data_IF_570889359497
#
_entry.id   IF_570889359497
#
_cell.length_a   1.000
_cell.length_b   1.000
_cell.length_c   1.000
_cell.angle_alpha   90.00
_cell.angle_beta   90.00
_cell.angle_gamma   90.00
#
_symmetry.space_group_name_H-M   'P 1'
#
loop_
_entity.id
_entity.type
_entity.pdbx_description
1 polymer ?
#
# COMPACT_ATOMS: atom_id res chain seq x y z
N UNK A 1 -7.24 23.21 23.47
CA UNK A 1 -5.71 23.53 21.76
C UNK A 1 -4.36 22.62 22.03
N UNK A 2 -4.14 21.73 21.78
CA UNK A 2 -2.79 21.26 22.04
C UNK A 2 -1.61 22.12 20.73
N UNK A 3 -1.46 22.50 21.33
CA UNK A 3 -0.24 23.44 20.47
C UNK A 3 0.74 23.03 19.47
N UNK A 4 0.65 21.51 19.32
CA UNK A 4 1.10 21.31 18.23
C UNK A 4 0.33 20.37 17.20
N UNK A 5 -1.25 20.55 17.64
CA UNK A 5 -2.30 20.27 16.34
C UNK A 5 -2.49 21.11 15.49
N UNK A 6 -2.02 21.08 14.25
CA UNK A 6 -2.22 21.97 12.85
C UNK A 6 -2.36 21.61 11.70
N UNK A 7 -3.50 22.13 11.40
CA UNK A 7 -4.65 21.94 10.43
C UNK A 7 -3.94 22.88 9.11
N UNK A 8 -2.97 23.74 9.59
CA UNK A 8 -2.77 25.13 8.61
C UNK A 8 -3.59 26.38 8.13
N UNK A 9 -4.86 25.61 8.54
CA UNK A 9 -6.32 26.82 8.57
C UNK A 9 -5.96 28.25 8.89
N UNK A 10 -6.42 29.34 8.12
CA UNK A 10 -5.95 30.36 8.00
C UNK A 10 -4.41 31.10 8.03
N UNK A 11 -3.99 30.67 6.98
CA UNK A 11 -2.13 30.42 6.61
C UNK A 11 -1.25 30.62 7.95
N UNK A 12 -1.41 29.83 8.78
CA UNK A 12 -0.19 29.59 10.26
C UNK A 12 0.02 28.56 10.12
N UNK A 13 1.04 28.09 10.61
CA UNK A 13 2.12 26.88 10.93
C UNK A 13 1.49 26.98 12.59
N UNK A 14 0.57 27.47 13.36
CA UNK A 14 -0.26 27.09 14.54
C UNK A 14 0.77 27.24 15.62
N UNK A 15 1.51 26.51 16.46
CA UNK A 15 2.53 26.06 17.18
C UNK A 15 3.80 26.01 16.47
N UNK A 16 4.00 25.28 15.38
CA UNK A 16 5.32 24.80 14.83
C UNK A 16 6.06 26.35 14.30
N UNK A 17 7.47 25.79 14.00
CA UNK A 17 8.39 27.00 13.11
C UNK A 17 8.93 26.36 12.12
N UNK A 18 8.96 27.21 11.10
CA UNK A 18 10.67 26.79 10.19
C UNK A 18 11.84 27.03 10.86
N UNK A 19 13.03 26.26 11.13
CA UNK A 19 14.36 25.73 11.66
C UNK A 19 14.42 27.14 10.77
N UNK A 20 15.50 28.01 11.90
CA UNK A 20 16.37 29.12 11.16
C UNK A 20 18.11 28.54 11.04
N UNK A 21 18.62 28.71 10.01
CA UNK A 21 20.16 28.48 9.58
C UNK A 21 20.55 27.43 9.64
N UNK A 22 20.21 25.98 9.64
CA UNK A 22 20.37 24.80 9.58
C UNK A 22 19.93 24.27 8.20
N UNK A 23 19.03 24.46 8.12
CA UNK A 23 18.48 24.11 6.51
C UNK A 23 18.27 25.54 5.35
N UNK A 24 18.28 24.99 4.45
CA UNK A 24 18.43 25.71 2.82
C UNK A 24 17.50 25.97 2.43
N UNK A 25 15.74 26.32 2.89
CA UNK A 25 15.01 26.81 2.71
C UNK A 25 13.82 26.36 3.41
N UNK A 26 12.36 27.37 3.43
CA UNK A 26 11.53 26.93 4.31
C UNK A 26 10.55 26.26 3.87
N UNK A 27 9.86 25.63 4.90
CA UNK A 27 7.89 24.76 4.60
C UNK A 27 7.20 26.23 4.08
N UNK A 28 6.21 26.45 2.94
CA UNK A 28 5.66 27.36 2.48
C UNK A 28 4.11 26.66 2.92
N UNK A 29 2.93 27.99 3.36
CA UNK A 29 1.65 27.78 3.09
C UNK A 29 1.31 27.71 1.75
N UNK A 30 0.10 26.99 1.26
CA UNK A 30 -0.25 27.38 -0.01
C UNK A 30 -2.12 26.60 0.18
N UNK A 31 -3.22 27.93 -0.67
CA UNK A 31 -4.27 27.82 -0.54
C UNK A 31 -4.66 26.82 -2.09
N UNK A 32 -4.91 25.92 -2.24
CA UNK A 32 -5.04 24.89 -3.18
C UNK A 32 -3.99 24.59 -3.92
N UNK A 33 -3.85 24.50 -5.68
CA UNK A 33 -3.08 23.72 -6.08
C UNK A 33 -1.77 25.13 -5.77
N UNK A 34 -0.29 23.63 -5.31
CA UNK A 34 1.00 23.91 -4.94
C UNK A 34 1.73 24.70 -5.89
N UNK A 35 1.33 24.46 -7.34
CA UNK A 35 1.93 25.19 -8.67
C UNK A 35 0.99 25.35 -9.87
N UNK A 36 1.36 26.31 -10.42
CA UNK A 36 0.12 26.54 -11.92
C UNK A 36 0.79 25.84 -12.96
N UNK A 37 1.95 25.47 -12.81
CA UNK A 37 3.02 25.67 -13.83
C UNK A 37 3.51 23.98 -14.25
N UNK A 38 3.02 22.94 -13.30
CA UNK A 38 3.74 21.88 -13.00
C UNK A 38 2.50 21.55 -12.15
N UNK A 39 1.49 20.10 -12.65
CA UNK A 39 0.40 19.53 -11.88
C UNK A 39 1.28 18.56 -10.87
N UNK A 40 2.29 19.31 -10.11
CA UNK A 40 3.20 18.35 -9.16
C UNK A 40 2.60 18.19 -7.56
N UNK A 41 1.78 18.84 -7.44
CA UNK A 41 1.02 18.77 -5.83
C UNK A 41 -0.44 18.88 -5.86
N UNK A 42 -0.58 18.63 -4.73
CA UNK A 42 -2.21 18.32 -4.07
C UNK A 42 -3.17 19.46 -5.02
N UNK A 43 -4.91 19.15 -5.49
CA UNK A 43 -5.37 19.97 -5.81
C UNK A 43 -6.19 21.29 -5.17
N UNK A 44 -6.75 20.25 -3.47
CA UNK A 44 -6.85 20.83 -2.49
C UNK A 44 -6.34 20.44 -0.88
N UNK A 45 -6.26 20.98 0.24
CA UNK A 45 -5.72 20.36 1.12
C UNK A 45 -6.61 18.92 1.43
N UNK A 46 -6.46 18.46 2.44
CA UNK A 46 -6.67 17.55 3.34
C UNK A 46 -7.57 17.72 4.03
N UNK A 47 -7.65 18.53 4.94
CA UNK A 47 -8.84 18.98 5.89
C UNK A 47 -10.52 19.20 5.45
N UNK A 48 -10.29 20.16 4.60
CA UNK A 48 -11.91 21.07 4.00
C UNK A 48 -12.10 19.97 2.76
N UNK A 49 -10.90 19.82 1.70
CA UNK A 49 -10.52 19.16 0.79
C UNK A 49 -11.71 19.72 -0.54
N UNK A 50 -11.69 20.79 -0.40
CA UNK A 50 -12.36 22.09 -1.27
C UNK A 50 -10.97 22.89 -1.40
N UNK A 51 -11.19 24.15 -2.56
CA UNK A 51 -9.81 24.84 -3.35
C UNK A 51 -9.82 26.22 -2.23
N UNK A 52 -9.94 26.27 -1.49
CA UNK A 52 -9.94 27.10 -0.08
C UNK A 52 -9.52 26.82 1.15
N UNK A 53 -8.87 25.47 1.12
CA UNK A 53 -8.24 24.93 2.46
C UNK A 53 -6.81 25.22 2.21
N UNK A 54 -5.80 25.06 3.34
CA UNK A 54 -4.63 25.37 3.86
C UNK A 54 -3.94 24.59 3.95
N UNK A 55 -2.69 23.85 3.42
CA UNK A 55 -1.67 22.69 4.25
C UNK A 55 -0.37 23.21 3.62
N UNK A 56 0.76 22.67 4.14
CA UNK A 56 2.16 23.36 4.07
C UNK A 56 3.30 22.43 2.77
N UNK A 57 3.70 22.74 2.50
CA UNK A 57 4.04 22.03 1.01
C UNK A 57 5.55 22.71 1.23
N UNK A 58 6.88 21.54 0.17
CA UNK A 58 8.06 22.75 -0.28
C UNK A 58 8.00 22.91 -2.01
N UNK A 59 8.28 23.83 -2.12
CA UNK A 59 7.63 24.41 -3.66
C UNK A 59 9.56 23.43 -4.61
N UNK A 60 9.24 22.13 -5.07
CA UNK A 60 10.80 22.23 -5.63
C UNK A 60 11.04 23.10 -7.36
N UNK A 61 10.01 23.91 -7.45
CA UNK A 61 10.47 24.68 -8.88
C UNK A 61 10.98 26.06 -8.52
N UNK A 62 11.52 26.26 -7.40
CA UNK A 62 12.78 27.37 -7.51
C UNK A 62 14.33 26.80 -7.17
N UNK A 63 14.94 27.59 -7.66
CA UNK A 63 16.43 27.35 -8.20
C UNK A 63 16.69 26.39 -6.93
N UNK A 64 17.08 25.21 -6.43
CA UNK A 64 17.72 25.05 -5.41
C UNK A 64 18.58 23.75 -5.80
N UNK A 65 19.31 23.37 -4.66
CA UNK A 65 20.44 22.65 -5.32
C UNK A 65 20.34 21.36 -4.61
N UNK A 66 20.18 20.30 -5.19
CA UNK A 66 20.37 18.81 -4.95
C UNK A 66 20.99 18.27 -3.40
N UNK A 67 19.30 17.73 -2.26
CA UNK A 67 19.86 17.48 -1.22
C UNK A 67 19.73 18.83 -0.23
N UNK A 68 19.46 19.85 -1.04
CA UNK A 68 18.68 20.92 0.36
C UNK A 68 17.44 20.30 0.94
N UNK A 69 17.38 21.05 1.96
CA UNK A 69 16.51 20.33 3.17
C UNK A 69 15.74 21.78 3.46
N UNK A 70 14.05 21.48 4.16
CA UNK A 70 13.08 22.44 4.57
C UNK A 70 13.05 21.75 5.88
N UNK A 71 13.07 21.76 7.13
CA UNK A 71 12.89 21.64 8.68
C UNK A 71 11.48 22.28 9.10
N UNK A 72 10.62 22.27 9.27
CA UNK A 72 9.26 22.30 10.38
C UNK A 72 9.43 21.44 11.71
N UNK A 73 9.40 22.83 12.66
CA UNK A 73 9.58 22.39 14.35
C UNK A 73 8.54 22.17 15.18
N UNK A 74 8.13 21.07 15.77
CA UNK A 74 7.17 21.56 17.09
C UNK A 74 7.73 22.82 18.05
N UNK A 75 6.32 23.19 18.91
CA UNK A 75 7.06 23.26 20.20
C UNK A 75 7.71 22.38 21.17
N UNK A 76 7.96 22.68 22.47
CA UNK A 76 8.73 21.74 23.01
C UNK A 76 7.49 21.02 23.51
N UNK A 77 7.48 19.64 24.05
CA UNK A 77 6.96 18.62 24.58
C UNK A 77 7.66 18.51 25.96
N UNK A 78 6.98 17.76 26.89
CA UNK A 78 7.62 17.35 28.54
C UNK A 78 7.43 15.36 28.06
N UNK A 79 7.76 15.50 28.75
CA UNK A 79 8.09 13.63 29.01
C UNK A 79 6.57 12.95 28.97
N UNK A 80 7.24 11.92 28.00
CA UNK A 80 5.63 11.24 27.44
C UNK A 80 4.61 10.39 28.20
N UNK A 81 5.66 9.63 29.43
CA UNK A 81 5.21 8.71 30.24
C UNK A 81 5.75 7.16 29.59
N UNK A 82 5.69 5.92 30.30
CA UNK A 82 5.08 5.06 29.94
C UNK A 82 4.22 4.26 28.81
N UNK A 83 3.10 5.05 28.64
CA UNK A 83 2.25 5.11 27.54
C UNK A 83 2.91 5.61 26.22
N UNK A 84 3.24 6.59 26.39
CA UNK A 84 4.01 7.20 24.83
C UNK A 84 3.12 7.83 24.28
N UNK A 85 3.38 8.43 22.63
CA UNK A 85 2.66 9.01 22.17
C UNK A 85 2.67 9.03 20.73
N UNK A 86 1.60 9.63 19.95
CA UNK A 86 1.40 8.89 18.28
C UNK A 86 1.52 10.34 17.74
N UNK A 87 2.39 10.34 16.78
CA UNK A 87 2.43 11.60 15.93
C UNK A 87 1.75 11.25 14.81
N UNK A 88 0.53 11.84 13.83
CA UNK A 88 0.10 11.27 13.00
C UNK A 88 -0.41 12.76 12.09
N UNK A 89 -0.18 12.27 11.13
CA UNK A 89 0.12 13.83 9.67
C UNK A 89 -0.70 13.28 8.32
N UNK A 90 -0.99 14.19 7.70
CA UNK A 90 -1.61 13.66 6.55
C UNK A 90 -0.36 13.82 5.58
N UNK A 91 0.09 13.16 4.49
CA UNK A 91 1.51 13.70 3.17
C UNK A 91 0.62 13.76 1.62
N UNK A 92 1.25 14.29 0.85
CA UNK A 92 1.11 14.42 -0.60
C UNK A 92 2.59 14.38 -1.32
N UNK A 93 2.68 12.86 -2.24
CA UNK A 93 4.51 13.40 -2.80
C UNK A 93 3.76 12.48 -3.95
N UNK A 94 3.87 13.34 -5.14
CA UNK A 94 3.60 13.15 -6.29
C UNK A 94 4.49 13.51 -7.50
N UNK A 95 5.20 12.65 -8.48
CA UNK A 95 5.77 13.17 -9.51
C UNK A 95 6.94 12.49 -9.61
N UNK A 96 7.71 12.26 -10.84
CA UNK A 96 9.20 11.95 -10.71
C UNK A 96 10.24 12.03 -10.27
N UNK A 97 10.49 13.29 -9.76
CA UNK A 97 11.32 14.04 -8.65
C UNK A 97 11.07 14.11 -7.52
N UNK A 98 10.36 13.82 -6.54
CA UNK A 98 9.60 13.63 -5.51
C UNK A 98 11.05 13.19 -4.61
N UNK A 99 11.22 13.91 -3.19
CA UNK A 99 12.88 13.25 -2.86
C UNK A 99 12.27 12.95 -1.61
N UNK A 100 12.37 12.89 -0.62
CA UNK A 100 12.50 12.63 1.08
C UNK A 100 11.72 13.16 2.00
N UNK A 101 10.91 12.82 2.41
CA UNK A 101 9.96 13.21 3.63
C UNK A 101 10.56 12.06 5.09
N UNK A 102 10.91 13.17 6.17
CA UNK A 102 11.88 12.26 6.68
C UNK A 102 11.16 12.73 8.32
N UNK A 103 10.50 12.54 9.47
CA UNK A 103 9.99 12.82 10.88
C UNK A 103 10.88 12.37 11.97
N UNK A 104 11.93 13.38 12.72
CA UNK A 104 12.99 12.90 13.47
C UNK A 104 11.93 13.39 14.79
N UNK A 105 12.66 13.06 15.70
CA UNK A 105 12.83 13.19 17.21
C UNK A 105 13.85 13.91 17.88
N UNK A 106 13.59 15.06 18.32
CA UNK A 106 15.08 15.96 18.98
C UNK A 106 14.82 16.24 20.66
N UNK A 107 15.76 15.60 21.01
CA UNK A 107 15.99 15.86 22.23
C UNK A 107 17.19 16.42 22.89
N UNK A 108 16.49 17.50 23.78
CA UNK A 108 18.00 19.01 24.18
C UNK A 108 19.19 18.40 24.57
N UNK A 109 20.06 19.11 23.27
CA UNK A 109 21.93 18.52 23.36
C UNK A 109 21.99 17.26 22.87
N UNK A 110 21.15 16.36 21.68
CA UNK A 110 21.31 15.10 21.10
C UNK A 110 21.17 15.19 19.59
N UNK A 111 21.44 14.59 18.77
CA UNK A 111 21.28 14.60 17.58
C UNK A 111 20.13 14.19 17.25
N UNK A 112 19.22 14.33 16.44
CA UNK A 112 17.81 14.37 15.66
C UNK A 112 18.01 12.46 15.36
N UNK A 113 16.58 12.19 15.96
CA UNK A 113 16.82 10.57 15.58
C UNK A 113 15.44 10.31 14.59
N UNK A 114 15.90 10.14 13.04
CA UNK A 114 14.66 9.37 12.42
C UNK A 114 13.91 8.54 13.26
N UNK A 115 12.46 8.92 12.98
CA UNK A 115 11.57 7.67 13.59
C UNK A 115 10.74 7.29 12.37
N UNK A 116 10.43 8.23 11.40
CA UNK A 116 9.53 7.90 9.83
C UNK A 116 10.17 8.58 8.75
N UNK A 117 10.46 7.51 7.95
CA UNK A 117 10.97 8.48 6.73
C UNK A 117 10.67 7.58 5.53
N UNK A 118 10.08 8.39 4.32
CA UNK A 118 9.68 7.60 3.24
C UNK A 118 10.65 8.48 2.08
N UNK A 119 10.82 7.64 0.83
CA UNK A 119 11.04 8.54 -0.47
C UNK A 119 10.55 8.33 -1.49
N UNK A 120 10.56 9.32 -2.94
CA UNK A 120 10.09 8.92 -4.20
C UNK A 120 8.32 9.40 -4.08
N UNK A 121 7.55 8.91 -5.16
CA UNK A 121 6.20 8.99 -6.03
C UNK A 121 5.22 7.91 -4.73
N UNK A 122 4.51 8.09 -4.41
CA UNK A 122 3.17 7.65 -3.60
C UNK A 122 2.18 7.47 -4.26
N UNK A 123 1.43 8.07 -5.33
CA UNK A 123 0.58 8.64 -6.36
C UNK A 123 -0.13 9.51 -5.58
N UNK A 124 -0.98 10.27 -6.34
CA UNK A 124 -1.63 11.43 -6.26
C UNK A 124 -2.71 11.80 -5.68
N UNK A 125 -2.53 11.02 -4.72
CA UNK A 125 -3.78 11.21 -3.56
C UNK A 125 -2.90 11.91 -1.83
N UNK A 126 -3.95 12.37 -0.73
CA UNK A 126 -3.42 12.45 0.29
C UNK A 126 -3.33 11.20 1.41
N UNK A 127 -2.09 10.88 1.53
CA UNK A 127 -1.80 9.69 2.45
C UNK A 127 -1.22 9.93 4.21
N UNK A 128 -2.10 9.12 4.77
CA UNK A 128 -1.62 8.70 6.05
C UNK A 128 -0.37 8.75 6.76
N UNK A 129 0.62 9.44 7.65
CA UNK A 129 1.94 8.91 8.23
C UNK A 129 1.36 9.02 9.76
N UNK A 130 1.96 7.83 10.41
CA UNK A 130 2.01 7.65 11.99
C UNK A 130 3.37 7.12 12.08
N UNK A 131 3.47 7.20 13.36
CA UNK A 131 5.05 7.17 14.07
C UNK A 131 4.94 7.12 15.57
N UNK A 132 5.00 6.10 16.61
CA UNK A 132 4.63 6.16 17.84
C UNK A 132 5.90 6.55 18.65
N UNK A 133 6.10 7.18 19.64
CA UNK A 133 7.62 7.84 20.54
C UNK A 133 7.53 7.35 22.17
N UNK A 134 8.60 6.92 22.62
CA UNK A 134 8.61 6.81 23.83
C UNK A 134 9.93 7.80 24.65
N UNK A 135 9.72 9.30 25.35
CA UNK A 135 10.90 9.93 25.55
C UNK A 135 10.51 10.58 26.74
N UNK A 136 11.39 10.47 27.55
CA UNK A 136 11.55 10.69 29.22
C UNK A 136 12.15 11.93 29.23
N UNK A 137 12.43 13.13 28.32
CA UNK A 137 12.70 14.23 28.92
C UNK A 137 12.09 15.33 27.76
N UNK A 138 12.46 16.21 28.33
CA UNK A 138 11.56 17.06 26.81
C UNK A 138 12.22 16.96 25.54
N UNK A 139 11.38 17.36 24.56
CA UNK A 139 11.66 16.49 23.21
C UNK A 139 10.96 17.74 22.06
N UNK A 140 11.06 17.85 20.93
CA UNK A 140 10.72 18.39 19.71
C UNK A 140 10.37 17.40 18.73
N UNK A 141 9.42 17.14 17.90
CA UNK A 141 8.91 17.07 16.44
C UNK A 141 9.58 17.76 15.42
N UNK A 142 10.71 17.17 14.51
CA UNK A 142 11.23 18.01 13.66
C UNK A 142 10.78 17.11 12.24
N UNK A 143 9.99 17.91 11.20
CA UNK A 143 9.46 17.04 9.72
C UNK A 143 10.55 17.70 8.98
N UNK A 144 11.37 16.87 8.11
CA UNK A 144 12.52 17.48 6.85
C UNK A 144 11.79 17.01 5.78
N UNK A 145 11.64 18.18 4.49
CA UNK A 145 11.40 17.74 3.75
C UNK A 145 12.33 17.68 2.72
N UNK A 146 13.48 16.95 1.41
CA UNK A 146 14.54 16.92 1.08
C UNK A 146 14.03 17.09 -0.66
N UNK A 147 14.65 17.38 -1.22
CA UNK A 147 14.60 17.50 -2.44
C UNK A 147 15.83 16.72 -3.21
N UNK A 148 15.24 16.17 -4.51
CA UNK A 148 15.97 15.45 -5.64
C UNK A 148 16.97 16.35 -6.77
N UNK A 149 17.15 16.02 -7.26
CA UNK A 149 17.84 16.39 -8.64
C UNK A 149 16.61 16.87 -9.90
N UNK A 150 15.83 16.34 -9.85
CA UNK A 150 14.75 16.33 -10.89
C UNK A 150 13.23 17.54 -10.37
N UNK A 151 13.01 18.67 -10.80
CA UNK A 151 12.65 19.74 -10.14
C UNK A 151 10.55 19.79 -10.59
N UNK A 152 10.31 18.19 -10.66
CA UNK A 152 8.98 17.34 -10.78
C UNK A 152 8.09 16.89 -9.66
N UNK A 153 8.05 17.55 -8.57
CA UNK A 153 7.58 17.44 -7.62
C UNK A 153 7.86 17.45 -6.34
N UNK A 154 6.17 17.98 -5.65
CA UNK A 154 6.38 19.11 -4.48
C UNK A 154 5.86 17.70 -3.36
N UNK A 155 6.57 17.89 -2.13
CA UNK A 155 5.91 17.32 -0.98
C UNK A 155 4.89 18.12 0.16
N UNK A 156 3.88 17.66 -0.03
CA UNK A 156 3.26 18.65 0.96
C UNK A 156 2.86 17.46 2.47
N UNK A 157 2.72 18.41 3.63
CA UNK A 157 1.89 17.91 5.07
C UNK A 157 0.56 18.84 5.06
N UNK A 158 -0.16 17.76 6.06
CA UNK A 158 -1.55 18.25 6.38
C UNK A 158 -1.78 17.48 7.74
N UNK A 159 -2.42 18.31 8.56
CA UNK A 159 -3.13 17.50 9.81
C UNK A 159 -2.17 16.57 10.68
N UNK A 160 -1.73 17.71 10.92
CA UNK A 160 -0.63 17.15 12.36
C UNK A 160 -1.28 17.16 13.34
N UNK A 161 -0.96 16.07 14.13
CA UNK A 161 -1.49 15.97 15.48
C UNK A 161 -0.77 15.05 16.46
N UNK A 162 -0.75 15.22 17.25
CA UNK A 162 -0.41 14.14 18.39
C UNK A 162 -1.08 13.88 19.20
N UNK A 163 -1.56 12.36 19.88
CA UNK A 163 -2.27 11.54 20.57
C UNK A 163 -1.39 10.77 22.01
N UNK A 164 -2.02 11.02 22.56
CA UNK A 164 -1.79 10.17 23.58
C UNK A 164 -2.19 8.60 23.39
N UNK A 165 -0.60 7.79 23.93
CA UNK A 165 -0.41 6.70 23.47
C UNK A 165 0.26 5.91 22.31
N UNK A 166 0.92 5.02 22.53
CA UNK A 166 1.60 4.62 21.55
C UNK A 166 0.98 3.66 20.25
N UNK A 167 1.15 4.24 18.98
CA UNK A 167 0.53 3.73 17.75
C UNK A 167 1.64 2.80 16.93
N UNK A 168 1.78 1.80 16.18
CA UNK A 168 2.37 1.44 15.48
C UNK A 168 3.07 2.53 13.80
N UNK A 169 3.73 2.51 13.49
CA UNK A 169 4.16 3.07 12.73
C UNK A 169 3.52 2.70 11.46
N UNK A 170 3.39 3.70 10.66
CA UNK A 170 2.33 3.53 9.52
C UNK A 170 2.65 4.68 8.51
N UNK A 171 3.14 4.59 6.64
CA UNK A 171 2.90 3.15 6.51
C UNK A 171 4.15 2.05 7.11
N UNK A 172 4.11 0.67 7.05
CA UNK A 172 4.85 0.21 7.76
C UNK A 172 6.07 0.35 7.45
N UNK A 173 6.25 1.28 5.69
CA UNK A 173 7.79 0.34 5.35
C UNK A 173 8.49 2.12 5.16
N UNK A 174 7.92 2.90 6.12
CA UNK A 174 8.34 4.31 6.59
C UNK A 174 9.26 3.97 7.45
N UNK A 175 9.71 2.71 7.87
CA UNK A 175 10.72 2.53 8.74
C UNK A 175 12.59 2.95 8.58
N UNK A 176 13.21 3.73 9.46
CA UNK A 176 14.60 4.56 8.76
C UNK A 176 15.38 3.33 8.96
N UNK A 177 16.45 3.21 8.13
CA UNK A 177 17.33 2.32 7.38
C UNK A 177 18.25 1.97 8.87
N UNK A 178 18.28 2.64 9.80
CA UNK A 178 19.61 2.73 10.85
C UNK A 178 18.59 1.63 11.89
N UNK A 179 16.60 1.78 11.57
CA UNK A 179 16.41 0.71 12.85
C UNK A 179 16.09 1.59 14.24
N UNK A 180 16.85 2.75 14.34
CA UNK A 180 17.15 3.08 15.76
C UNK A 180 15.71 3.87 15.92
N UNK A 181 14.17 3.48 15.85
CA UNK A 181 13.27 3.80 16.89
C UNK A 181 13.45 4.07 18.48
N UNK A 182 12.86 4.85 18.83
CA UNK A 182 12.92 5.32 20.23
C UNK A 182 11.74 4.23 21.00
N UNK A 183 12.61 2.81 21.27
CA UNK A 183 11.41 1.84 21.77
C UNK A 183 10.28 2.06 22.09
N UNK A 184 8.92 1.32 21.91
CA UNK A 184 8.76 -0.41 21.84
C UNK A 184 8.40 -0.69 20.97
N UNK A 185 9.02 -1.25 19.65
CA UNK A 185 8.45 -2.33 19.21
C UNK A 185 9.09 -3.85 19.94
N UNK A 186 8.21 -3.86 20.60
CA UNK A 186 8.25 -5.59 20.11
C UNK A 186 6.82 -6.06 20.44
N UNK A 187 6.37 -6.33 18.97
CA UNK A 187 5.08 -7.47 18.39
C UNK A 187 5.93 -8.73 19.50
N UNK A 188 5.17 -9.06 20.39
CA UNK A 188 5.84 -10.18 21.10
C UNK A 188 4.67 -11.19 20.00
N UNK A 189 5.80 -11.78 19.04
CA UNK A 189 5.31 -13.59 18.64
C UNK A 189 4.47 -14.01 18.99
N UNK A 190 3.23 -13.57 19.01
CA UNK A 190 2.49 -14.29 17.80
C UNK A 190 3.35 -14.57 16.96
N UNK A 191 3.56 -15.59 16.46
CA UNK A 191 3.57 -16.93 15.71
C UNK A 191 1.84 -16.34 15.63
N UNK A 192 1.41 -16.09 14.53
CA UNK A 192 0.37 -16.21 14.31
C UNK A 192 0.48 -17.48 13.64
N UNK A 193 0.46 -18.70 14.27
CA UNK A 193 0.25 -20.02 13.81
C UNK A 193 -0.79 -19.73 13.30
N UNK A 194 -0.52 -19.83 11.88
CA UNK A 194 -1.95 -20.08 11.32
C UNK A 194 -2.69 -21.27 11.75
N UNK A 195 -4.21 -21.13 12.20
CA UNK A 195 -4.65 -22.37 12.64
C UNK A 195 -5.06 -23.18 12.17
N UNK A 196 -4.44 -23.55 10.76
CA UNK A 196 -4.20 -24.29 9.96
C UNK A 196 -2.66 -25.21 10.04
N UNK A 197 -3.20 -26.52 9.78
CA UNK A 197 -1.81 -27.55 9.91
C UNK A 197 -0.85 -26.97 8.74
N UNK A 198 0.48 -27.11 9.17
CA UNK A 198 1.79 -26.29 8.14
C UNK A 198 1.41 -27.66 7.24
N UNK A 199 1.29 -27.30 5.98
CA UNK A 199 1.60 -28.04 4.67
C UNK A 199 2.75 -28.47 4.11
N UNK A 200 2.91 -29.30 3.52
CA UNK A 200 4.42 -29.06 2.80
C UNK A 200 4.43 -28.09 1.50
N UNK A 201 3.43 -27.35 1.02
CA UNK A 201 3.62 -26.50 0.27
C UNK A 201 3.20 -25.11 1.18
N UNK A 202 3.03 -24.89 2.06
CA UNK A 202 3.15 -23.78 2.82
C UNK A 202 4.73 -23.04 2.48
N UNK A 203 4.94 -21.78 2.36
CA UNK A 203 6.37 -21.49 1.38
C UNK A 203 6.46 -19.74 2.33
N UNK A 204 7.21 -19.49 3.33
CA UNK A 204 7.43 -18.35 4.19
C UNK A 204 8.93 -18.34 3.22
N UNK A 205 9.60 -18.53 2.50
CA UNK A 205 10.69 -18.23 2.14
C UNK A 205 11.92 -18.41 2.87
N UNK A 206 11.66 -18.37 4.71
CA UNK A 206 13.03 -18.00 5.64
C UNK A 206 14.00 -18.66 5.56
N UNK A 207 14.50 -20.11 4.83
CA UNK A 207 15.03 -21.23 5.55
C UNK A 207 15.60 -21.22 3.36
N UNK A 208 14.91 -21.71 2.65
CA UNK A 208 14.96 -21.82 1.50
C UNK A 208 14.05 -21.56 0.45
N UNK A 209 13.67 -22.42 -1.05
CA UNK A 209 12.54 -22.03 -1.68
C UNK A 209 11.44 -23.21 -1.87
N UNK A 210 11.58 -23.60 -0.59
CA UNK A 210 10.11 -25.14 -0.26
C UNK A 210 10.26 -26.09 -1.18
N UNK A 211 10.55 -26.92 -0.49
CA UNK A 211 10.85 -28.38 -1.43
C UNK A 211 9.51 -29.06 -2.50
N UNK A 212 8.34 -28.48 -1.87
CA UNK A 212 7.58 -28.86 -2.97
C UNK A 212 6.73 -27.92 -3.97
N UNK A 213 8.10 -26.72 -4.00
CA UNK A 213 8.29 -25.65 -5.16
C UNK A 213 9.23 -25.67 -5.73
N UNK A 214 9.20 -25.05 -7.73
CA UNK A 214 10.05 -25.26 -8.45
C UNK A 214 10.26 -24.28 -9.63
N UNK A 215 11.07 -23.24 -9.49
CA UNK A 215 11.57 -22.27 -10.41
C UNK A 215 11.29 -22.73 -11.81
N UNK A 216 10.68 -22.47 -12.49
CA UNK A 216 10.64 -22.73 -14.20
C UNK A 216 11.64 -21.52 -14.63
N UNK A 217 12.82 -21.32 -14.65
CA UNK A 217 13.64 -20.03 -14.82
C UNK A 217 13.71 -20.57 -16.60
N UNK A 218 13.71 -19.01 -17.46
CA UNK A 218 14.12 -18.99 -17.88
C UNK A 218 15.70 -18.01 -17.95
N UNK A 219 16.14 -17.93 -18.90
CA UNK A 219 17.51 -16.95 -19.75
C UNK A 219 17.94 -15.90 -18.84
N UNK A 220 16.61 -14.82 -19.48
CA UNK A 220 16.29 -13.75 -19.59
C UNK A 220 15.40 -13.48 -17.92
N UNK A 221 14.96 -14.05 -17.42
CA UNK A 221 14.09 -13.78 -16.34
C UNK A 221 14.03 -15.25 -15.79
N UNK A 222 13.65 -15.16 -13.99
CA UNK A 222 13.72 -16.02 -13.21
C UNK A 222 13.42 -15.82 -11.44
N UNK A 223 12.49 -15.91 -11.02
CA UNK A 223 12.40 -15.81 -9.68
C UNK A 223 13.49 -15.88 -9.01
N UNK A 224 14.42 -15.64 -7.82
CA UNK A 224 14.99 -15.96 -6.92
C UNK A 224 14.49 -15.59 -5.67
N UNK A 225 15.63 -15.92 -4.58
CA UNK A 225 15.18 -15.89 -3.21
C UNK A 225 16.29 -14.66 -3.28
N UNK A 226 15.71 -13.92 -2.22
CA UNK A 226 16.76 -12.92 -2.09
C UNK A 226 16.26 -12.61 -0.13
N UNK A 227 17.25 -11.94 0.20
CA UNK A 227 16.86 -11.15 1.61
C UNK A 227 16.72 -9.84 1.58
N UNK A 228 15.62 -9.26 2.59
CA UNK A 228 15.84 -7.49 2.54
C UNK A 228 17.10 -7.15 2.77
N UNK A 229 17.17 -5.82 2.93
CA UNK A 229 17.21 -4.51 1.56
C UNK A 229 18.81 -5.59 1.08
N UNK A 230 18.41 -5.07 -0.43
CA UNK A 230 19.47 -5.74 -1.46
C UNK A 230 20.52 -4.42 -1.22
N UNK A 231 21.86 -4.59 -0.33
CA UNK A 231 22.54 -3.66 -0.54
C UNK A 231 23.36 -2.87 -1.58
N UNK A 232 22.54 -3.20 -2.95
CA UNK A 232 23.14 -2.17 -4.34
C UNK A 232 22.27 -1.40 -4.03
N UNK A 233 22.42 0.10 -4.32
CA UNK A 233 21.22 1.16 -4.70
C UNK A 233 21.33 1.13 -5.72
N UNK A 234 20.25 -0.01 -6.83
CA UNK A 234 20.56 -0.46 -7.79
C UNK A 234 19.06 -0.72 -8.80
N UNK A 235 17.92 -0.98 -7.71
CA UNK A 235 16.90 -1.14 -7.98
C UNK A 235 16.00 -0.25 -6.75
N UNK A 236 15.90 0.71 -6.43
CA UNK A 236 14.84 1.27 -5.87
C UNK A 236 13.53 1.14 -5.58
N UNK A 237 12.77 0.26 -6.16
CA UNK A 237 11.79 -0.59 -6.63
C UNK A 237 11.26 -1.79 -5.51
N UNK A 238 12.38 -2.90 -5.15
CA UNK A 238 12.34 -3.66 -4.60
C UNK A 238 12.00 -3.63 -2.98
N UNK A 239 11.36 -4.71 -2.29
CA UNK A 239 10.91 -5.10 -1.43
C UNK A 239 12.03 -4.11 -0.52
N UNK A 240 11.63 -3.38 0.35
CA UNK A 240 12.94 -3.69 1.57
C UNK A 240 13.03 -4.47 2.79
N UNK A 241 11.57 -5.09 2.89
CA UNK A 241 11.51 -5.79 4.05
C UNK A 241 10.50 -7.28 3.43
N UNK A 242 10.49 -8.40 3.88
CA UNK A 242 9.89 -9.29 3.60
C UNK A 242 8.22 -8.80 4.43
N UNK A 243 7.47 -9.73 3.52
CA UNK A 243 6.18 -9.79 4.69
C UNK A 243 5.90 -10.94 5.92
N UNK A 244 6.64 -11.88 5.83
CA UNK A 244 6.66 -12.95 7.29
C UNK A 244 7.13 -12.14 8.63
N UNK A 245 8.13 -11.55 8.70
CA UNK A 245 8.28 -10.76 9.91
C UNK A 245 8.40 -9.70 9.81
N UNK A 246 8.24 -9.01 8.22
CA UNK A 246 8.51 -7.53 7.99
C UNK A 246 10.24 -7.00 8.93
N UNK A 247 11.08 -7.56 8.47
CA UNK A 247 12.52 -7.41 9.19
C UNK A 247 13.15 -7.65 8.02
N UNK A 248 14.34 -6.40 8.17
CA UNK A 248 15.21 -7.00 6.81
C UNK A 248 16.41 -7.54 6.65
N UNK A 249 16.11 -8.76 7.46
CA UNK A 249 16.57 -9.95 7.15
C UNK A 249 15.97 -11.17 6.85
N UNK A 250 14.81 -10.67 6.59
CA UNK A 250 13.64 -11.97 6.65
C UNK A 250 13.74 -12.24 4.80
N UNK A 251 13.28 -13.35 3.98
CA UNK A 251 13.25 -13.64 2.58
C UNK A 251 11.83 -13.60 2.08
N UNK A 252 12.42 -12.89 0.79
CA UNK A 252 10.96 -13.63 -0.27
C UNK A 252 11.55 -13.66 -1.59
N UNK A 253 10.58 -14.26 -2.44
CA UNK A 253 11.24 -14.64 -4.12
C UNK A 253 10.30 -13.02 -4.93
N UNK A 254 11.54 -12.84 -5.60
CA UNK A 254 11.94 -11.60 -6.33
C UNK A 254 11.91 -12.10 -7.85
N UNK A 255 11.29 -11.57 -8.56
CA UNK A 255 11.48 -11.78 -10.33
C UNK A 255 12.34 -11.00 -10.56
N UNK A 256 12.96 -11.57 -11.11
CA UNK A 256 14.95 -11.04 -11.63
C UNK A 256 15.22 -10.96 -12.88
N UNK A 257 14.71 -9.76 -13.64
CA UNK A 257 15.65 -9.81 -15.13
C UNK A 257 17.11 -9.90 -14.79
N UNK A 258 17.74 -10.73 -16.17
CA UNK A 258 18.83 -10.85 -16.19
C UNK A 258 19.42 -9.75 -17.27
N UNK A 259 20.03 -9.05 -16.59
CA UNK A 259 20.35 -7.46 -17.46
C UNK A 259 21.11 -7.48 -18.01
N UNK A 260 22.24 -8.59 -18.20
CA UNK A 260 23.34 -8.99 -19.22
C UNK A 260 22.58 -9.82 -20.51
N UNK A 261 21.26 -10.22 -20.64
CA UNK A 261 20.97 -10.55 -21.97
C UNK A 261 19.82 -9.55 -22.54
N UNK A 262 20.20 -9.10 -23.90
CA UNK A 262 19.17 -7.92 -24.56
C UNK A 262 17.36 -8.62 -24.12
N UNK A 263 17.11 -7.74 -23.87
CA UNK A 263 15.48 -8.03 -23.54
C UNK A 263 14.53 -8.02 -25.10
N UNK A 264 13.95 -9.26 -25.53
CA UNK A 264 13.67 -9.15 -26.73
C UNK A 264 12.20 -8.16 -26.44
N UNK A 265 11.73 -8.11 -27.72
CA UNK A 265 10.64 -6.74 -27.91
C UNK A 265 9.04 -7.54 -27.61
N UNK A 266 9.11 -8.50 -27.04
CA UNK A 266 8.46 -9.57 -26.48
C UNK A 266 8.23 -9.69 -24.90
N UNK A 267 6.90 -9.69 -23.91
CA UNK A 267 6.74 -10.26 -23.19
C UNK A 267 7.20 -11.27 -22.72
N UNK A 268 8.36 -11.43 -21.32
CA UNK A 268 8.93 -12.89 -21.08
C UNK A 268 8.18 -13.42 -19.63
N UNK A 269 8.28 -14.11 -19.36
CA UNK A 269 7.75 -15.02 -18.02
C UNK A 269 8.08 -15.86 -17.26
N UNK A 270 8.35 -15.98 -15.81
CA UNK A 270 8.75 -17.03 -15.06
C UNK A 270 7.81 -17.61 -14.06
N UNK A 271 7.92 -18.80 -13.90
CA UNK A 271 6.82 -19.28 -13.44
C UNK A 271 7.28 -20.15 -12.05
N UNK A 272 6.94 -19.75 -11.10
CA UNK A 272 7.00 -20.59 -9.65
C UNK A 272 6.09 -21.70 -9.58
N UNK A 273 6.31 -22.91 -9.70
CA UNK A 273 5.34 -23.81 -9.92
C UNK A 273 5.69 -24.71 -8.84
N UNK A 274 4.54 -25.54 -7.98
CA UNK A 274 4.21 -26.51 -7.17
C UNK A 274 4.42 -27.67 -8.05
N UNK A 275 4.74 -28.48 -6.89
CA UNK A 275 4.57 -30.10 -7.10
C UNK A 275 3.39 -30.57 -7.17
N UNK A 276 2.87 -31.63 -7.54
CA UNK A 276 1.46 -32.13 -7.91
C UNK A 276 0.71 -32.20 -6.73
N UNK A 277 -0.93 -31.91 -6.70
CA UNK A 277 -1.70 -31.93 -5.65
C UNK A 277 -2.88 -32.88 -5.76
N UNK A 278 -3.25 -33.42 -4.93
CA UNK A 278 -4.83 -34.04 -4.51
C UNK A 278 -6.07 -32.71 -4.92
N UNK A 279 -6.75 -33.03 -5.11
CA UNK A 279 -7.72 -31.89 -5.25
C UNK A 279 -8.76 -31.69 -4.30
N UNK A 280 -8.51 -31.56 -2.88
CA UNK A 280 -8.86 -31.14 -1.35
C UNK A 280 -8.38 -29.53 -1.56
N UNK A 281 -7.32 -29.46 -1.92
CA UNK A 281 -6.42 -28.18 -1.96
C UNK A 281 -7.19 -27.54 -2.42
N UNK A 282 -8.26 -26.07 -2.26
CA UNK A 282 -8.91 -25.60 -3.29
C UNK A 282 -8.52 -23.92 -2.97
N UNK A 283 -7.83 -23.40 -2.03
CA UNK A 283 -7.65 -22.22 -2.00
C UNK A 283 -6.49 -21.86 -1.50
N UNK A 284 -5.86 -20.82 -2.96
CA UNK A 284 -4.22 -20.60 -2.35
C UNK A 284 -4.44 -19.16 -1.62
N UNK A 285 -3.38 -18.81 -0.86
CA UNK A 285 -3.21 -17.53 -0.10
C UNK A 285 -2.06 -17.43 -0.25
N UNK A 286 -1.49 -15.52 -0.19
CA UNK A 286 -0.14 -15.48 -0.52
C UNK A 286 -0.29 -13.90 -0.66
N UNK A 287 0.90 -13.40 -0.36
CA UNK A 287 1.64 -12.31 -0.27
C UNK A 287 2.09 -11.93 -0.97
N UNK A 288 1.82 -10.57 -2.02
CA UNK A 288 2.50 -10.04 -3.26
C UNK A 288 2.82 -8.70 -2.95
N UNK A 289 4.06 -8.28 -3.73
CA UNK A 289 4.52 -7.24 -3.63
C UNK A 289 4.33 -6.20 -5.97
N UNK A 290 4.12 -5.46 -6.14
CA UNK A 290 3.94 -5.15 -7.28
C UNK A 290 4.33 -3.29 -7.10
N UNK A 291 5.24 -2.99 -7.52
CA UNK A 291 5.60 -1.35 -7.52
C UNK A 291 6.23 -1.08 -8.59
N UNK A 292 6.03 0.22 -8.97
CA UNK A 292 7.14 1.29 -10.00
C UNK A 292 6.21 1.36 -11.28
N UNK A 293 7.11 1.89 -12.16
CA UNK A 293 5.96 2.30 -13.61
C UNK A 293 6.49 0.90 -14.32
N UNK A 294 5.43 0.59 -15.12
CA UNK A 294 5.12 -0.13 -16.26
C UNK A 294 5.43 -1.61 -15.50
N UNK A 295 5.09 -1.92 -14.32
CA UNK A 295 5.61 -2.95 -13.81
C UNK A 295 4.48 -4.23 -14.59
N UNK A 296 4.92 -5.70 -14.43
CA UNK A 296 4.21 -6.30 -15.47
C UNK A 296 2.71 -7.23 -14.62
N UNK A 297 3.08 -8.33 -14.79
CA UNK A 297 1.57 -9.29 -14.46
C UNK A 297 2.02 -9.87 -13.61
N UNK A 298 1.38 -10.16 -12.63
CA UNK A 298 1.43 -11.62 -11.58
C UNK A 298 0.17 -12.34 -11.99
N UNK A 299 0.74 -13.54 -12.16
CA UNK A 299 -0.80 -14.11 -12.48
C UNK A 299 -0.50 -15.34 -11.52
N UNK A 300 -1.91 -16.19 -11.08
CA UNK A 300 -1.81 -17.62 -10.71
C UNK A 300 -2.72 -18.61 -11.53
N UNK A 301 -2.05 -19.50 -12.40
CA UNK A 301 -2.63 -20.58 -13.17
C UNK A 301 -2.49 -21.89 -12.83
N UNK A 302 -3.93 -22.63 -12.61
CA UNK A 302 -4.09 -24.19 -12.27
C UNK A 302 -3.55 -24.85 -13.43
N UNK A 303 -2.85 -25.74 -13.33
CA UNK A 303 -2.44 -26.58 -14.25
C UNK A 303 -2.35 -27.98 -14.08
N UNK A 304 -3.58 -28.88 -14.80
CA UNK A 304 -3.79 -30.08 -14.80
C UNK A 304 -3.45 -30.72 -16.44
N UNK A 305 -2.39 -31.68 -16.20
CA UNK A 305 -1.83 -32.38 -17.16
C UNK A 305 -1.17 -31.20 -18.29
N UNK A 306 -2.17 -30.76 -19.39
CA UNK A 306 -1.65 -30.31 -20.24
C UNK A 306 -2.87 -29.08 -20.29
N UNK A 307 -3.42 -29.04 -19.64
CA UNK A 307 -4.95 -27.64 -19.57
C UNK A 307 -3.84 -26.81 -18.36
N UNK A 308 -3.93 -25.55 -18.88
CA UNK A 308 -3.63 -24.66 -17.88
C UNK A 308 -5.41 -23.63 -18.06
N UNK A 309 -5.77 -23.24 -16.67
CA UNK A 309 -6.93 -22.53 -16.58
C UNK A 309 -6.17 -21.09 -15.52
N UNK A 310 -6.51 -20.01 -15.75
CA UNK A 310 -6.39 -18.70 -15.36
C UNK A 310 -7.39 -18.62 -13.90
N UNK A 311 -6.57 -18.63 -13.17
CA UNK A 311 -7.60 -18.70 -11.80
C UNK A 311 -7.53 -17.23 -10.87
N UNK A 312 -6.05 -16.33 -11.19
CA UNK A 312 -6.21 -14.71 -10.58
C UNK A 312 -4.74 -14.03 -11.63
N UNK A 313 -5.28 -12.90 -11.40
CA UNK A 313 -4.51 -12.12 -12.31
C UNK A 313 -4.15 -10.80 -11.80
N UNK A 314 -3.12 -9.79 -11.60
CA UNK A 314 -3.12 -8.57 -11.36
C UNK A 314 -1.79 -8.03 -12.52
N UNK A 315 -2.06 -6.78 -13.01
CA UNK A 315 -1.18 -6.08 -13.68
C UNK A 315 -1.07 -4.51 -13.26
N UNK A 316 0.65 -3.54 -13.26
CA UNK A 316 0.95 -2.50 -12.84
C UNK A 316 1.31 -2.40 -11.67
N UNK A 317 1.74 -1.13 -11.15
CA UNK A 317 2.06 -1.12 -9.87
C UNK A 317 1.01 -0.46 -9.09
N UNK A 318 1.05 -1.21 -7.78
CA UNK A 318 0.00 -0.84 -6.87
C UNK A 318 0.62 0.21 -5.21
N UNK A 319 1.28 1.19 -5.20
CA UNK A 319 1.46 1.45 -4.73
C UNK A 319 2.86 0.48 -3.87
N UNK A 320 3.78 1.17 -2.70
CA UNK A 320 4.90 0.41 -2.61
C UNK A 320 4.63 -0.14 -1.10
N UNK A 321 3.85 -1.78 -1.00
CA UNK A 321 3.13 -2.08 -0.04
C UNK A 321 3.15 -3.71 -0.27
N UNK A 322 2.83 -4.46 0.19
CA UNK A 322 2.40 -6.10 0.09
C UNK A 322 1.11 -6.31 0.20
N UNK A 323 0.45 -6.60 -0.37
CA UNK A 323 -0.73 -7.11 -0.48
C UNK A 323 -1.26 -8.34 -0.42
N UNK A 324 -2.46 -8.58 0.25
CA UNK A 324 -2.60 -10.33 0.64
C UNK A 324 -3.63 -10.51 -0.90
N UNK A 325 -3.65 -11.68 -1.33
CA UNK A 325 -4.48 -12.42 -2.88
C UNK A 325 -5.05 -13.90 -1.89
N UNK A 326 -6.53 -13.91 -2.44
CA UNK A 326 -7.08 -15.24 -2.24
C UNK A 326 -6.93 -15.91 -3.36
N UNK A 327 -6.93 -16.88 -3.63
CA UNK A 327 -7.25 -17.70 -4.95
C UNK A 327 -8.25 -18.75 -4.94
N UNK A 328 -8.84 -18.75 -5.45
CA UNK A 328 -10.56 -20.27 -5.39
C UNK A 328 -9.37 -21.24 -6.39
N UNK A 329 -9.16 -22.06 -6.21
CA UNK A 329 -8.87 -22.99 -7.56
C UNK A 329 -9.77 -23.63 -7.75
N UNK A 330 -10.81 -24.25 -7.31
CA UNK A 330 -11.89 -25.50 -7.78
C UNK A 330 -12.43 -25.05 -9.67
N UNK A 331 -12.31 -26.23 -10.04
CA UNK A 331 -12.60 -26.06 -11.29
C UNK A 331 -14.06 -26.63 -11.27
N UNK A 332 -14.97 -25.96 -12.09
CA UNK A 332 -16.02 -26.23 -12.78
C UNK A 332 -16.10 -27.81 -12.79
N UNK A 333 -15.13 -28.29 -13.38
CA UNK A 333 -15.45 -29.66 -14.38
C UNK A 333 -15.00 -30.81 -13.01
N UNK A 334 -15.70 -31.66 -12.90
CA UNK A 334 -15.30 -32.91 -11.66
C UNK A 334 -13.75 -33.54 -12.20
N UNK A 335 -13.17 -33.32 -12.97
CA UNK A 335 -11.38 -33.96 -13.32
C UNK A 335 -10.44 -33.02 -14.06
N UNK A 336 -9.27 -32.89 -13.64
CA UNK A 336 -8.99 -34.16 -13.33
C UNK A 336 -8.84 -34.02 -11.17
N UNK A 337 -8.54 -34.91 -11.28
CA UNK A 337 -8.48 -35.25 -9.30
C UNK A 337 -7.10 -34.79 -8.89
N UNK A 338 -5.64 -34.44 -9.92
CA UNK A 338 -4.19 -33.97 -9.26
C UNK A 338 -4.25 -32.86 -10.48
N UNK A 339 -3.70 -31.71 -9.99
CA UNK A 339 -3.05 -30.36 -10.36
C UNK A 339 -1.49 -30.02 -10.11
N UNK A 340 -1.52 -28.80 -10.18
CA UNK A 340 -0.58 -28.16 -10.20
C UNK A 340 -0.61 -26.65 -9.80
N UNK A 341 -0.30 -25.95 -9.33
CA UNK A 341 -0.21 -24.47 -9.35
C UNK A 341 0.52 -23.82 -9.89
N UNK A 342 1.02 -22.83 -10.67
CA UNK A 342 2.01 -21.97 -11.05
C UNK A 342 1.65 -20.49 -10.88
N UNK A 343 2.53 -20.20 -10.02
CA UNK A 343 2.61 -18.21 -10.11
C UNK A 343 3.64 -18.20 -11.07
N UNK A 344 2.77 -16.98 -11.88
CA UNK A 344 3.69 -16.80 -12.79
C UNK A 344 3.97 -15.38 -13.18
N UNK A 345 5.10 -14.69 -13.27
CA UNK A 345 5.44 -13.07 -13.20
C UNK A 345 5.96 -12.77 -14.33
N UNK A 346 5.20 -11.81 -15.45
CA UNK A 346 5.70 -10.97 -16.40
C UNK A 346 6.58 -10.32 -16.29
N UNK A 347 7.64 -10.19 -17.58
CA UNK A 347 8.20 -9.09 -17.62
C UNK A 347 8.67 -8.68 -18.91
N UNK A 348 8.17 -7.15 -19.38
CA UNK A 348 9.03 -6.55 -20.46
C UNK A 348 9.92 -5.39 -20.22
N UNK A 349 10.84 -5.09 -21.78
CA UNK A 349 11.59 -3.98 -21.71
C UNK A 349 11.03 -2.91 -21.33
N UNK A 350 9.78 -2.47 -20.68
CA UNK A 350 9.51 -0.94 -20.40
C UNK A 350 9.45 -1.14 -19.16
N UNK A 351 9.29 -2.11 -18.06
CA UNK A 351 9.42 -2.86 -16.87
C UNK A 351 10.07 -2.42 -16.54
N UNK A 352 9.97 -0.63 -15.41
CA UNK A 352 10.88 -0.22 -14.25
C UNK A 352 10.47 -0.41 -13.02
N UNK A 353 9.98 -1.60 -12.77
CA UNK A 353 8.82 -1.93 -11.10
C UNK A 353 9.75 -2.87 -10.69
N UNK A 354 9.09 -3.68 -9.68
CA UNK A 354 8.79 -4.94 -9.25
C UNK A 354 7.95 -6.15 -8.87
N UNK A 355 8.20 -6.69 -8.95
CA UNK A 355 7.34 -8.34 -8.72
C UNK A 355 7.81 -8.92 -7.64
N UNK A 356 7.64 -9.24 -6.34
CA UNK A 356 7.58 -9.99 -5.18
C UNK A 356 6.88 -10.66 -4.76
N UNK A 357 6.69 -12.19 -4.78
CA UNK A 357 5.81 -13.11 -3.52
C UNK A 357 6.65 -13.42 -2.68
N UNK A 358 5.62 -13.87 -1.20
CA UNK A 358 6.06 -14.43 0.02
C UNK A 358 4.93 -14.87 0.74
N UNK A 359 4.94 -16.06 1.59
CA UNK A 359 3.89 -16.36 2.42
C UNK A 359 2.91 -17.03 2.11
N UNK A 360 3.27 -18.20 1.08
CA UNK A 360 2.09 -19.08 0.16
C UNK A 360 1.95 -19.94 1.14
N UNK A 361 0.36 -20.26 0.94
CA UNK A 361 -0.47 -20.93 1.95
C UNK A 361 -0.91 -21.86 1.03
N UNK A 362 -1.29 -23.01 1.13
CA UNK A 362 -2.54 -23.70 0.28
C UNK A 362 -3.06 -24.37 1.10
N UNK A 363 -5.03 -24.32 1.39
CA UNK A 363 -5.67 -24.62 2.18
C UNK A 363 -6.55 -25.63 1.52
N UNK A 364 -7.10 -26.27 2.73
CA UNK A 364 -7.94 -28.06 1.99
C UNK A 364 -9.72 -26.90 2.04
N UNK A 365 -9.94 -27.12 0.94
CA UNK A 365 -11.79 -26.40 0.68
C UNK A 365 -11.02 -25.12 -0.10
N UNK A 366 -12.46 -24.33 -0.43
CA UNK A 366 -12.45 -23.50 -1.36
C UNK A 366 -12.14 -22.13 0.03
N UNK A 367 -11.38 -20.77 -0.85
CA UNK A 367 -11.39 -19.90 0.12
C UNK A 367 -12.82 -19.09 0.37
N UNK A 368 -12.64 -19.42 2.26
CA UNK A 368 -13.29 -18.73 2.74
C UNK A 368 -13.12 -17.08 2.56
N UNK A 369 -14.06 -16.18 2.68
CA UNK A 369 -14.28 -14.69 2.82
C UNK A 369 -13.78 -14.02 4.30
N UNK A 370 -12.58 -13.84 4.54
CA UNK A 370 -12.37 -13.12 5.79
C UNK A 370 -13.74 -11.93 6.10
N UNK A 371 -13.92 -11.73 7.10
CA UNK A 371 -14.94 -10.86 7.30
C UNK A 371 -14.15 -9.47 7.34
N UNK A 372 -12.94 -9.66 7.22
CA UNK A 372 -12.37 -8.02 7.51
C UNK A 372 -11.43 -7.57 6.12
N UNK A 373 -11.31 -7.96 5.11
CA UNK A 373 -11.00 -7.99 4.28
C UNK A 373 -11.54 -8.49 2.77
N UNK A 374 -12.49 -7.61 1.97
CA UNK A 374 -13.21 -7.67 0.58
C UNK A 374 -12.66 -7.20 0.19
N UNK A 375 -12.26 -7.75 -1.57
CA UNK A 375 -11.98 -6.85 -2.71
C UNK A 375 -13.02 -7.52 -3.65
N UNK A 376 -13.96 -7.92 -2.94
CA UNK A 376 -14.94 -8.53 -3.97
C UNK A 376 -14.66 -9.60 -5.29
N UNK A 377 -13.38 -9.73 -5.38
CA UNK A 377 -12.81 -10.86 -6.62
C UNK A 377 -13.15 -12.33 -6.35
N UNK A 378 -13.14 -12.94 -5.13
CA UNK A 378 -13.42 -14.38 -5.26
C UNK A 378 -14.99 -14.85 -5.76
N UNK A 379 -14.93 -16.01 -6.56
CA UNK A 379 -16.16 -16.25 -7.25
C UNK A 379 -17.78 -16.17 -6.42
N UNK A 380 -18.09 -15.75 -7.10
CA UNK A 380 -19.73 -15.12 -6.45
C UNK A 380 -20.02 -15.05 -4.78
N UNK A 381 -19.03 -14.18 -4.76
CA UNK A 381 -19.28 -13.64 -3.20
C UNK A 381 -19.35 -12.17 -3.28
N UNK A 382 -19.82 -11.14 -1.80
CA UNK A 382 -19.70 -10.32 -1.47
C UNK A 382 -19.44 -10.23 -0.06
N UNK A 383 -18.64 -11.16 0.37
CA UNK A 383 -17.51 -10.94 1.66
C UNK A 383 -18.49 -11.20 3.03
N UNK A 384 -19.91 -11.49 2.62
CA UNK A 384 -20.89 -12.05 3.64
C UNK A 384 -21.41 -10.65 4.02
N UNK A 385 -21.12 -9.41 3.11
CA UNK A 385 -22.49 -8.24 2.89
C UNK A 385 -23.62 -8.49 2.75
N UNK A 386 -24.64 -7.70 3.23
CA UNK A 386 -26.18 -7.85 3.13
C UNK A 386 -26.98 -6.88 2.66
N UNK A 387 -27.44 -7.04 1.74
CA UNK A 387 -28.43 -5.70 0.99
C UNK A 387 -29.11 -5.50 2.34
N UNK A 388 -29.82 -4.35 2.27
CA UNK A 388 -30.22 -3.03 3.51
C UNK A 388 -31.43 -3.38 2.59
N UNK A 389 -33.01 -4.12 3.55
CA UNK A 389 -34.29 -3.66 3.25
C UNK A 389 -34.52 -3.14 2.96
N UNK A 390 -34.26 -1.53 3.63
CA UNK A 390 -34.91 0.41 3.75
C UNK A 390 -34.30 0.94 2.01
N UNK A 391 -33.47 0.14 1.34
CA UNK A 391 -33.23 0.42 -0.25
C UNK A 391 -33.85 0.28 -0.98
N UNK A 392 -34.21 1.71 -1.80
CA UNK A 392 -34.88 1.12 -3.29
C UNK A 392 -34.79 0.90 -4.22
N UNK A 393 -33.22 -0.08 -3.91
CA UNK A 393 -32.74 -0.72 -4.89
C UNK A 393 -31.26 -1.60 -4.30
N UNK A 394 -30.63 -2.65 -4.75
CA UNK A 394 -29.54 -3.53 -4.42
C UNK A 394 -28.22 -2.52 -5.09
N UNK A 395 -27.05 -3.11 -4.13
CA UNK A 395 -25.76 -2.54 -4.76
C UNK A 395 -25.72 -4.10 -5.86
N UNK A 396 -24.44 -4.00 -7.04
CA UNK A 396 -24.60 -4.94 -7.55
C UNK A 396 -23.24 -5.47 -7.44
N UNK A 397 -22.68 -7.25 -7.70
CA UNK A 397 -21.34 -7.04 -7.99
C UNK A 397 -21.21 -6.91 -9.49
N UNK A 398 -20.74 -6.01 -9.58
CA UNK A 398 -19.95 -5.94 -11.12
C UNK A 398 -18.77 -6.04 -11.52
N UNK A 399 -18.72 -6.90 -12.67
CA UNK A 399 -17.28 -6.87 -13.48
C UNK A 399 -17.00 -6.17 -14.28
N UNK A 400 -15.97 -5.41 -13.91
CA UNK A 400 -15.56 -4.09 -14.60
C UNK A 400 -15.27 -3.88 -16.34
N UNK A 401 -15.24 -5.13 -17.23
CA UNK A 401 -15.59 -5.58 -18.12
C UNK A 401 -16.91 -4.97 -18.90
N UNK A 402 -18.16 -5.74 -17.72
CA UNK A 402 -19.13 -5.30 -18.26
C UNK A 402 -19.77 -4.21 -18.13
N UNK A 403 -19.16 -3.20 -18.98
CA UNK A 403 -19.30 -1.63 -19.18
C UNK A 403 -20.66 -1.35 -20.02
N UNK A 404 -21.82 -0.59 -19.55
CA UNK A 404 -22.56 -0.44 -20.69
C UNK A 404 -22.31 1.22 -20.64
N UNK A 405 -21.60 1.31 -21.60
CA UNK A 405 -21.46 2.69 -22.03
C UNK A 405 -20.97 3.87 -20.92
N UNK A 406 -19.25 3.77 -20.53
CA UNK A 406 -18.89 4.35 -20.20
C UNK A 406 -19.14 5.08 -18.53
N UNK A 407 -20.43 4.78 -17.79
CA UNK A 407 -20.62 5.82 -16.70
C UNK A 407 -19.91 4.59 -15.43
N UNK A 408 -19.53 3.71 -15.57
CA UNK A 408 -18.58 2.61 -14.35
C UNK A 408 -17.06 2.97 -14.88
N UNK A 409 -16.48 2.29 -13.79
CA UNK A 409 -14.85 1.97 -13.88
C UNK A 409 -15.07 0.73 -14.70
N UNK A 410 -13.86 0.89 -15.72
CA UNK A 410 -13.26 -0.29 -16.92
C UNK A 410 -12.41 -0.79 -16.32
N UNK A 411 -11.63 -0.87 -14.77
CA UNK A 411 -10.75 -1.55 -14.02
C UNK A 411 -11.14 -1.47 -12.99
N UNK A 412 -11.29 -2.77 -12.16
CA UNK A 412 -11.12 -2.97 -10.94
C UNK A 412 -10.03 -2.32 -9.81
N UNK A 413 -9.73 -1.64 -8.84
CA UNK A 413 -8.96 -1.31 -8.16
C UNK A 413 -7.97 -1.97 -7.65
N UNK A 414 -8.67 -3.09 -6.91
CA UNK A 414 -8.01 -4.28 -6.12
C UNK A 414 -6.88 -5.02 -7.53
N UNK A 415 -7.21 -5.76 -8.56
CA UNK A 415 -6.53 -6.07 -9.44
C UNK A 415 -5.74 -5.16 -10.35
N UNK A 416 -6.50 -4.10 -10.82
CA UNK A 416 -6.08 -3.18 -11.98
C UNK A 416 -6.16 -3.83 -13.10
N UNK A 417 -7.45 -4.72 -13.10
CA UNK A 417 -7.85 -5.67 -14.43
C UNK A 417 -9.21 -4.66 -15.12
N UNK A 418 -9.72 -4.91 -16.51
CA UNK A 418 -11.04 -5.53 -16.53
C UNK A 418 -11.71 -6.65 -16.22
N UNK A 419 -11.23 -7.30 -15.71
CA UNK A 419 -11.76 -9.10 -14.89
C UNK A 419 -11.62 -9.12 -13.83
N UNK A 420 -11.77 -7.89 -12.58
CA UNK A 420 -12.02 -7.84 -11.40
C UNK A 420 -13.43 -7.00 -11.53
N UNK A 421 -13.57 -7.42 -9.85
CA UNK A 421 -15.28 -7.45 -9.51
C UNK A 421 -14.90 -5.82 -8.56
N UNK A 422 -16.23 -5.34 -8.52
CA UNK A 422 -16.04 -3.97 -7.55
C UNK A 422 -18.03 -4.56 -7.71
N UNK A 423 -18.56 -3.32 -5.87
CA UNK A 423 -20.18 -3.65 -6.59
C UNK A 423 -20.39 -1.73 -6.24
N UNK A 424 -21.18 -2.12 -7.60
CA UNK A 424 -22.00 -1.07 -8.59
C UNK A 424 -23.19 -0.81 -7.98
N UNK A 425 -23.74 0.65 -7.62
CA UNK A 425 -25.02 0.97 -7.09
C UNK A 425 -25.34 1.87 -8.65
N UNK A 426 -26.35 1.27 -9.14
CA UNK A 426 -26.60 1.77 -10.83
C UNK A 426 -27.93 3.07 -10.52
N UNK A 427 -27.43 4.52 -10.83
CA UNK A 427 -28.71 5.27 -10.95
C UNK A 427 -29.83 5.55 -11.77
N UNK A 428 -29.27 4.23 -12.87
CA UNK A 428 -30.05 4.42 -14.12
C UNK A 428 -31.33 4.40 -13.38
N UNK A 429 -32.52 4.96 -14.26
CA UNK A 429 -34.05 4.77 -13.97
C UNK A 429 -34.15 4.82 -12.57
N UNK A 430 -33.62 5.73 -12.08
CA UNK A 430 -34.21 5.65 -10.37
C UNK A 430 -34.96 6.76 -10.04
N UNK A 431 -35.63 7.17 -9.47
CA UNK A 431 -35.71 8.69 -8.66
C UNK A 431 -35.01 9.20 -8.08
N UNK A 432 -34.54 10.75 -7.81
CA UNK A 432 -34.21 11.17 -7.16
C UNK A 432 -34.39 10.70 -5.33
N UNK A 433 -33.31 10.82 -4.72
CA UNK A 433 -33.08 10.27 -3.19
C UNK A 433 -33.78 8.87 -3.32
N UNK A 434 -33.60 8.05 -3.98
CA UNK A 434 -33.31 6.42 -4.02
C UNK A 434 -32.24 6.43 -3.51
N UNK A 435 -31.78 5.28 -2.70
CA UNK A 435 -30.95 4.81 -2.04
C UNK A 435 -30.77 2.67 -2.25
N UNK A 436 -29.38 2.93 -2.45
CA UNK A 436 -28.45 1.71 -1.95
C UNK A 436 -28.55 1.42 -0.55
N UNK A 437 -28.44 0.34 0.12
CA UNK A 437 -27.74 -0.10 1.15
C UNK A 437 -27.02 -1.44 1.21
N UNK A 438 -25.60 -1.42 1.79
CA UNK A 438 -25.13 -2.33 1.95
C UNK A 438 -24.50 -2.30 3.57
N UNK A 439 -24.84 -3.71 3.97
CA UNK A 439 -24.59 -3.85 5.03
C UNK A 439 -23.15 -4.78 5.35
N UNK A 440 -22.38 -4.40 6.53
CA UNK A 440 -21.28 -5.23 6.71
C UNK A 440 -21.96 -6.68 7.56
N UNK A 441 -20.88 -7.63 7.33
CA UNK A 441 -21.97 -8.62 8.92
C UNK A 441 -21.36 -8.67 9.75
N UNK A 442 -21.84 -9.02 10.77
CA UNK A 442 -22.07 -8.41 12.17
C UNK A 442 -20.00 -8.17 12.71
N UNK A 443 -20.03 -7.40 13.25
CA UNK A 443 -18.74 -6.71 13.88
C UNK A 443 -18.45 -7.31 15.15
N UNK A 444 -17.34 -8.23 15.94
CA UNK A 444 -17.51 -7.81 16.90
C UNK A 444 -17.18 -6.38 18.04
N UNK A 445 -17.48 -6.59 19.20
CA UNK A 445 -16.87 -4.99 20.04
C UNK A 445 -15.66 -4.41 20.18
N UNK A 446 -15.53 -3.83 19.13
CA UNK A 446 -13.97 -2.79 19.78
C UNK A 446 -13.94 -1.74 20.00
N UNK A 447 -13.08 -1.11 20.76
CA UNK A 447 -12.12 -0.24 20.96
C UNK A 447 -12.22 0.86 20.05
N UNK A 448 -12.38 0.56 19.06
CA UNK A 448 -11.44 1.71 17.73
C UNK A 448 -11.61 0.06 16.49
N UNK A 449 -11.61 1.08 15.39
CA UNK A 449 -11.63 0.21 14.12
C UNK A 449 -11.22 1.06 12.85
N UNK A 450 -10.76 0.92 11.91
CA UNK A 450 -10.48 1.90 10.69
C UNK A 450 -11.29 0.94 9.54
N UNK A 451 -11.93 1.56 9.00
CA UNK A 451 -12.38 1.05 7.61
C UNK A 451 -11.64 1.79 6.48
N UNK A 452 -11.42 1.11 5.64
CA UNK A 452 -10.72 1.80 3.95
C UNK A 452 -11.28 0.97 2.98
N UNK A 453 -11.83 1.81 2.18
CA UNK A 453 -12.40 1.38 0.74
C UNK A 453 -11.97 2.47 -0.07
N UNK A 454 -11.66 1.98 -1.55
CA UNK A 454 -11.94 2.67 -2.37
C UNK A 454 -13.60 2.85 -3.30
N UNK A 455 -13.43 4.51 -3.41
CA UNK A 455 -14.59 4.44 -4.18
C UNK A 455 -14.79 5.40 -6.13
N UNK A 456 -16.01 5.06 -6.38
CA UNK A 456 -15.74 6.18 -7.43
C UNK A 456 -17.06 6.51 -7.64
N UNK A 457 -17.24 7.99 -7.92
CA UNK A 457 -18.51 8.53 -7.86
C UNK A 457 -18.31 8.97 -9.61
N UNK A 458 -19.93 9.25 -9.82
CA UNK A 458 -20.04 9.64 -11.34
C UNK A 458 -21.17 10.20 -11.68
N UNK A 459 -21.51 11.42 -12.35
CA UNK A 459 -22.86 12.37 -12.73
C UNK A 459 -23.51 13.04 -11.56
N UNK A 460 -24.81 12.54 -11.93
CA UNK A 460 -25.94 12.85 -10.57
C UNK A 460 -25.70 12.14 -9.04
N UNK A 461 -24.79 11.11 -9.04
CA UNK A 461 -24.42 10.28 -8.06
C UNK A 461 -24.32 11.61 -6.63
N UNK A 462 -24.75 12.00 -5.61
CA UNK A 462 -25.05 12.73 -5.28
C UNK A 462 -24.08 12.63 -3.63
N UNK A 463 -24.04 11.33 -2.96
CA UNK A 463 -23.72 11.11 -1.64
C UNK A 463 -23.14 9.74 -1.34
N UNK A 464 -22.07 9.26 -1.57
CA UNK A 464 -22.05 8.27 -0.31
C UNK A 464 -21.80 8.36 1.23
N UNK A 465 -22.53 7.85 2.22
CA UNK A 465 -22.70 7.70 3.67
C UNK A 465 -22.24 6.39 3.99
N UNK A 466 -21.00 6.43 4.98
CA UNK A 466 -21.30 5.32 5.99
C UNK A 466 -21.73 5.79 7.38
N UNK A 467 -22.05 5.25 7.78
CA UNK A 467 -23.43 5.13 8.79
C UNK A 467 -23.52 3.98 9.94
#
# INVERSE_FOLDING_TARGET
>A
NEPNNCDFEGDTFCGWENVIHTDRFDWEITNGPSSQTTLSGPLSDHTIGEYDGSYAFIDTNKQRKINDTAVLISHSMTDTGSNGKCFEFFYHMFGDGIGTLTVYLQKEGFQPIAMWTLSGHQDDFWFQGKVGFIVNSDHSILIEGKITDNDEGDIAIDDLSITNGYCPIYPMFAIPADGLTTSKPVVTTGITTSPHPISAYDCNFENDTCPSWTIISKPELSWIRIQGPVASQQDEHNPLFDHTEYLSNGHYLLLQPNKSIPFPNMNISSQFRSTTMNNNRQCLEFWYFIYGPHAGTLSVEKLSGSFSQLRWTTTGGKGYEWYHAQVNLQSPTSNPTQFNVAIEGTWSAENRGAIAIDDITLLDGTCQTSSNQCDFDLDDTICGFQYGSTGQFNWVRGLASDVQQGVNPNVDHTTQTDTGYYMLAEGKNRNAYDRALLLTPVQDRTAGACLHFWYFLYSSAKKMQLK
#
